data_IF_972136750177
#
_entry.id   IF_972136750177
#
_cell.length_a   1.000
_cell.length_b   1.000
_cell.length_c   1.000
_cell.angle_alpha   90.00
_cell.angle_beta   90.00
_cell.angle_gamma   90.00
#
_symmetry.space_group_name_H-M   'P 1'
#
loop_
_entity.id
_entity.type
_entity.pdbx_description
1 polymer ?
#
# COMPACT_ATOMS: atom_id res chain seq x y z
N UNK A 1 -24.42 -29.02 14.10
CA UNK A 1 -23.68 -28.15 13.39
C UNK A 1 -24.08 -27.09 12.79
N UNK A 2 -24.69 -26.31 13.62
CA UNK A 2 -26.10 -25.12 12.92
C UNK A 2 -25.31 -24.00 13.44
N UNK A 3 -24.33 -23.03 12.03
CA UNK A 3 -24.47 -21.68 12.07
C UNK A 3 -22.76 -20.96 12.45
N UNK A 4 -21.93 -21.43 11.69
CA UNK A 4 -20.74 -21.16 11.71
C UNK A 4 -20.89 -20.16 10.43
N UNK A 5 -20.74 -19.42 10.24
CA UNK A 5 -20.85 -18.07 8.95
C UNK A 5 -19.54 -18.76 8.17
N UNK A 6 -19.29 -18.71 7.14
CA UNK A 6 -18.14 -18.51 6.30
C UNK A 6 -17.55 -17.42 6.41
N UNK A 7 -18.15 -16.22 7.11
CA UNK A 7 -17.45 -14.71 7.02
C UNK A 7 -16.75 -15.12 8.28
N UNK A 8 -17.21 -15.53 9.35
CA UNK A 8 -16.64 -16.00 10.81
C UNK A 8 -15.09 -16.74 10.30
N UNK A 9 -14.78 -17.76 9.64
CA UNK A 9 -13.75 -18.13 9.03
C UNK A 9 -13.01 -17.36 8.48
N UNK A 10 -13.48 -16.91 7.52
CA UNK A 10 -12.66 -15.69 6.43
C UNK A 10 -12.12 -14.61 7.59
N UNK A 11 -12.24 -13.82 8.37
CA UNK A 11 -11.96 -13.21 9.66
C UNK A 11 -11.19 -13.84 10.40
N UNK A 12 -11.36 -15.06 10.37
CA UNK A 12 -10.45 -15.49 10.96
C UNK A 12 -8.71 -15.95 10.92
N UNK A 13 -9.49 -16.47 9.59
CA UNK A 13 -7.93 -17.03 8.57
C UNK A 13 -7.18 -15.50 7.93
N UNK A 14 -7.37 -14.46 8.01
CA UNK A 14 -7.34 -13.55 7.35
C UNK A 14 -6.22 -12.91 9.25
N UNK A 15 -6.56 -12.97 10.54
CA UNK A 15 -6.33 -12.50 11.15
C UNK A 15 -5.13 -13.79 12.20
N UNK A 16 -5.40 -14.70 11.72
CA UNK A 16 -4.27 -15.70 12.28
C UNK A 16 -3.13 -15.62 11.48
N UNK A 17 -2.96 -15.16 10.30
CA UNK A 17 -1.61 -14.94 8.94
C UNK A 17 -0.89 -13.49 9.63
N UNK A 18 -1.32 -12.60 9.97
CA UNK A 18 -0.57 -11.64 10.38
C UNK A 18 -0.89 -11.28 12.10
N UNK A 19 0.04 -11.76 12.50
CA UNK A 19 0.24 -11.43 14.10
C UNK A 19 0.25 -9.68 14.75
N UNK A 20 -0.73 -9.31 13.82
CA UNK A 20 -0.71 -7.87 14.20
C UNK A 20 -2.23 -7.58 14.16
N UNK A 21 -3.28 -8.20 15.21
CA UNK A 21 -4.79 -7.88 15.49
C UNK A 21 -5.55 -6.52 15.02
N UNK A 22 -4.00 -5.36 15.55
CA UNK A 22 -4.44 -3.57 14.83
C UNK A 22 -4.53 -2.78 13.78
N UNK A 23 -4.85 -3.97 12.50
CA UNK A 23 -5.50 -3.34 11.32
C UNK A 23 -6.84 -3.12 11.48
N UNK A 24 -7.89 -3.82 12.51
CA UNK A 24 -8.95 -3.34 13.18
C UNK A 24 -9.29 -2.88 14.55
N UNK A 25 -8.78 -1.91 14.74
CA UNK A 25 -8.78 -0.37 15.52
C UNK A 25 -10.13 0.03 15.79
N UNK A 26 -11.57 -0.31 14.65
CA UNK A 26 -12.80 -0.40 14.82
C UNK A 26 -13.35 -0.59 16.01
N UNK A 27 -14.31 -0.47 17.14
CA UNK A 27 -14.60 -0.88 18.16
C UNK A 27 -15.07 -1.93 17.83
N UNK A 28 -14.90 -3.37 18.31
CA UNK A 28 -15.74 -4.28 17.87
C UNK A 28 -17.56 -3.98 17.86
N UNK A 29 -18.01 -3.85 16.46
CA UNK A 29 -19.28 -3.99 16.46
C UNK A 29 -20.24 -5.05 17.71
N UNK A 30 -20.97 -4.85 18.51
CA UNK A 30 -21.58 -6.48 19.14
C UNK A 30 -21.97 -7.11 18.46
N UNK A 31 -21.47 -7.98 17.75
CA UNK A 31 -21.21 -9.58 17.18
C UNK A 31 -19.89 -10.17 16.65
N UNK A 32 -18.93 -9.46 17.04
CA UNK A 32 -17.88 -10.03 16.23
C UNK A 32 -16.97 -11.14 16.85
N UNK A 33 -17.32 -12.52 16.54
CA UNK A 33 -16.98 -13.45 17.24
C UNK A 33 -15.49 -14.47 16.76
N UNK A 34 -14.77 -15.05 18.03
CA UNK A 34 -13.74 -15.72 17.63
C UNK A 34 -14.24 -17.02 17.66
N UNK A 35 -14.14 -18.08 17.23
CA UNK A 35 -14.50 -19.54 17.07
C UNK A 35 -13.49 -20.10 17.98
N UNK A 36 -13.18 -20.54 19.26
CA UNK A 36 -12.59 -21.66 19.69
C UNK A 36 -12.79 -23.01 19.66
N UNK A 37 -12.74 -24.37 18.87
CA UNK A 37 -12.98 -25.46 18.71
C UNK A 37 -12.30 -26.23 19.68
N UNK A 38 -13.11 -26.35 20.81
CA UNK A 38 -13.09 -27.32 22.31
C UNK A 38 -12.94 -28.82 21.59
N UNK A 39 -12.38 -29.99 20.86
CA UNK A 39 -12.61 -31.00 21.17
C UNK A 39 -13.16 -32.03 22.12
N UNK A 40 -13.80 -31.50 23.36
CA UNK A 40 -13.72 -32.43 24.47
C UNK A 40 -15.42 -32.12 24.66
N UNK A 41 -16.23 -31.70 24.71
CA UNK A 41 -17.47 -31.24 24.97
C UNK A 41 -18.40 -31.05 23.78
N UNK A 42 -19.27 -32.02 24.03
CA UNK A 42 -21.07 -32.03 23.15
C UNK A 42 -21.63 -30.63 24.21
N UNK A 43 -21.21 -29.68 24.41
CA UNK A 43 -22.38 -29.00 25.07
C UNK A 43 -22.70 -27.39 24.07
N UNK A 44 -23.86 -27.69 24.18
CA UNK A 44 -24.09 -26.11 22.71
C UNK A 44 -23.67 -25.02 23.52
N UNK A 45 -22.55 -24.67 23.07
CA UNK A 45 -22.37 -23.25 22.93
C UNK A 45 -23.02 -22.40 22.67
N UNK A 46 -23.80 -21.41 24.02
CA UNK A 46 -24.58 -21.01 24.18
C UNK A 46 -24.73 -19.47 24.49
N UNK A 47 -22.97 -19.38 24.43
CA UNK A 47 -22.73 -17.82 23.90
C UNK A 47 -21.11 -17.93 24.36
N UNK A 48 -20.59 -17.16 22.87
CA UNK A 48 -19.49 -17.00 22.19
C UNK A 48 -18.80 -15.84 23.07
N UNK A 49 -19.81 -15.10 23.91
CA UNK A 49 -19.45 -13.94 24.85
C UNK A 49 -18.20 -14.17 25.92
N UNK A 50 -18.78 -15.82 26.27
CA UNK A 50 -17.14 -16.01 27.55
C UNK A 50 -16.03 -16.57 27.10
N UNK A 51 -15.54 -16.62 25.54
CA UNK A 51 -14.83 -16.70 25.13
C UNK A 51 -13.59 -16.01 24.68
N UNK A 52 -14.36 -14.38 24.55
CA UNK A 52 -13.87 -13.40 24.13
C UNK A 52 -12.88 -13.19 25.27
N UNK A 53 -11.40 -13.14 25.10
CA UNK A 53 -10.39 -12.85 26.02
C UNK A 53 -10.44 -11.56 26.23
N UNK A 54 -11.13 -11.32 27.59
CA UNK A 54 -11.54 -9.75 28.24
C UNK A 54 -10.82 -8.65 27.72
N UNK A 55 -11.67 -7.76 27.14
CA UNK A 55 -11.57 -6.26 26.78
C UNK A 55 -10.28 -5.63 26.95
N UNK A 56 -10.12 -6.01 28.15
CA UNK A 56 -8.83 -4.70 28.80
C UNK A 56 -7.46 -6.27 28.63
N UNK A 57 -7.35 -7.06 28.31
CA UNK A 57 -6.20 -8.11 28.25
C UNK A 57 -5.50 -7.92 26.69
N UNK A 58 -6.61 -7.25 25.77
CA UNK A 58 -6.36 -6.99 24.65
C UNK A 58 -6.06 -5.44 24.61
N UNK A 59 -5.78 -4.94 25.74
CA UNK A 59 -5.34 -3.31 25.03
C UNK A 59 -4.30 -2.76 25.71
N UNK A 60 -3.42 -3.02 24.53
CA UNK A 60 -1.96 -1.87 24.25
C UNK A 60 -2.25 -0.91 24.20
N UNK A 61 -3.07 -0.35 24.53
CA UNK A 61 -2.80 1.63 24.77
C UNK A 61 -2.43 1.50 26.06
N UNK A 62 -2.56 0.88 27.15
CA UNK A 62 -2.06 1.10 28.57
C UNK A 62 -0.05 0.73 28.27
N UNK A 63 0.26 0.10 26.95
CA UNK A 63 2.09 -0.36 26.84
C UNK A 63 2.53 0.74 27.05
N UNK A 64 3.60 0.95 27.91
CA UNK A 64 4.69 2.11 27.68
C UNK A 64 5.47 1.91 26.21
N UNK A 65 5.37 2.50 25.36
CA UNK A 65 6.31 2.39 23.96
C UNK A 65 7.61 2.98 24.23
N UNK A 66 8.53 2.49 23.50
CA UNK A 66 10.20 3.31 23.21
C UNK A 66 9.57 4.69 22.88
N UNK A 67 11.01 5.04 23.41
CA UNK A 67 10.77 7.37 23.04
C UNK A 67 12.27 7.16 22.92
N UNK A 68 12.33 8.33 22.02
CA UNK A 68 13.78 8.71 22.20
C UNK A 68 13.88 9.73 23.48
N UNK A 69 15.00 10.06 23.46
CA UNK A 69 15.54 11.16 24.87
C UNK A 69 15.62 12.49 24.08
N UNK A 70 15.40 13.65 24.95
CA UNK A 70 15.69 15.10 24.27
C UNK A 70 17.07 15.15 23.38
N UNK A 71 18.16 14.59 24.11
CA UNK A 71 19.27 14.96 23.63
C UNK A 71 19.41 14.67 21.98
N UNK A 72 18.94 13.19 22.10
CA UNK A 72 18.77 12.15 20.77
C UNK A 72 18.52 12.86 19.77
N UNK A 73 16.63 13.61 20.05
CA UNK A 73 15.85 14.10 19.44
C UNK A 73 16.58 15.65 18.73
N UNK A 74 17.59 16.27 19.47
CA UNK A 74 17.75 17.63 19.66
C UNK A 74 19.43 17.23 18.26
N UNK A 75 20.42 15.98 18.11
CA UNK A 75 20.96 15.79 17.18
C UNK A 75 20.30 15.14 15.68
N UNK A 76 19.09 14.86 16.17
CA UNK A 76 18.12 14.45 14.76
C UNK A 76 17.59 15.55 14.11
N UNK A 77 17.26 16.34 14.70
CA UNK A 77 16.21 17.68 14.53
C UNK A 77 17.60 18.80 14.05
N UNK A 78 18.60 18.77 14.38
CA UNK A 78 19.81 19.95 13.80
C UNK A 78 20.34 18.80 12.72
N UNK A 79 20.26 17.90 12.52
CA UNK A 79 21.53 17.27 11.45
C UNK A 79 20.36 17.85 9.94
N UNK A 80 18.85 17.51 10.15
CA UNK A 80 17.40 17.43 9.29
C UNK A 80 17.80 19.24 8.84
N UNK A 81 17.72 19.67 9.87
CA UNK A 81 17.74 21.18 9.30
C UNK A 81 18.68 21.52 8.75
N UNK A 82 19.95 21.38 9.43
CA UNK A 82 21.04 21.63 8.50
C UNK A 82 22.00 21.06 7.20
N UNK A 83 21.12 20.15 7.00
CA UNK A 83 21.33 19.57 5.85
C UNK A 83 20.64 20.58 4.29
N UNK A 84 21.19 20.33 2.94
CA UNK A 84 20.96 20.99 1.92
C UNK A 84 20.05 20.04 1.19
N UNK A 85 19.86 18.60 1.58
CA UNK A 85 19.25 17.81 0.90
C UNK A 85 18.85 16.73 1.68
N UNK A 86 17.42 17.28 2.90
CA UNK A 86 17.24 16.20 3.72
C UNK A 86 16.17 15.41 3.15
N UNK A 87 15.83 14.26 3.47
CA UNK A 87 14.67 13.12 2.83
C UNK A 87 14.41 12.65 4.13
N UNK A 88 13.00 12.99 4.59
CA UNK A 88 12.35 12.23 5.19
C UNK A 88 11.53 10.90 4.49
N UNK A 89 12.55 9.22 5.11
CA UNK A 89 11.75 8.16 4.23
C UNK A 89 11.07 7.38 5.17
N UNK A 90 9.32 7.00 5.03
CA UNK A 90 8.67 6.42 5.47
C UNK A 90 8.29 5.11 4.84
N UNK A 91 8.05 4.47 6.07
CA UNK A 91 7.51 2.78 6.20
C UNK A 91 5.94 2.54 6.50
N UNK A 92 5.81 1.42 6.69
CA UNK A 92 4.37 1.10 7.14
C UNK A 92 4.55 1.06 8.67
N UNK A 93 5.41 1.18 9.34
CA UNK A 93 5.51 1.56 10.85
C UNK A 93 4.72 3.02 11.20
N UNK A 94 5.00 4.02 10.54
CA UNK A 94 4.16 5.07 10.92
C UNK A 94 2.33 4.75 11.14
N UNK A 95 1.87 4.05 10.05
CA UNK A 95 0.39 3.29 10.01
C UNK A 95 0.44 2.34 11.07
N UNK A 96 1.28 1.87 11.04
CA UNK A 96 1.13 0.58 12.12
C UNK A 96 1.18 1.53 14.17
N UNK A 97 1.53 2.48 13.78
CA UNK A 97 1.65 2.90 14.99
C UNK A 97 0.78 4.62 15.30
N UNK A 98 -0.07 4.67 13.89
CA UNK A 98 -1.34 5.78 13.72
C UNK A 98 -0.63 7.27 14.49
N UNK A 99 0.97 7.14 13.52
CA UNK A 99 1.60 8.38 13.42
C UNK A 99 1.49 9.39 12.73
N UNK A 100 0.37 9.69 11.47
CA UNK A 100 0.35 10.09 10.81
C UNK A 100 -0.10 11.78 10.72
N UNK A 101 -0.76 11.77 11.88
CA UNK A 101 -1.17 13.22 12.54
C UNK A 101 0.45 13.88 13.00
N UNK A 102 1.03 13.31 13.69
CA UNK A 102 2.38 14.04 14.46
C UNK A 102 3.77 14.09 13.37
N UNK A 103 3.37 12.76 12.22
CA UNK A 103 3.96 13.07 10.91
C UNK A 103 4.07 14.32 10.07
N UNK A 104 2.86 14.79 9.61
CA UNK A 104 2.24 15.58 8.77
C UNK A 104 2.51 17.33 9.90
N UNK A 105 2.86 17.23 11.22
CA UNK A 105 3.06 18.27 12.08
C UNK A 105 4.25 18.57 11.72
N UNK A 106 5.37 17.42 12.17
CA UNK A 106 7.06 17.17 12.06
C UNK A 106 7.24 18.13 10.38
N UNK A 107 6.65 17.11 9.33
CA UNK A 107 6.81 17.46 8.02
C UNK A 107 6.47 18.89 7.37
N UNK A 108 5.38 19.80 7.93
CA UNK A 108 4.67 21.11 7.76
C UNK A 108 5.43 21.98 8.51
N UNK A 109 6.59 21.64 9.71
CA UNK A 109 7.27 22.25 10.38
C UNK A 109 8.71 22.59 9.90
N UNK A 110 9.27 22.08 9.32
CA UNK A 110 10.80 21.86 8.98
C UNK A 110 10.85 21.88 7.71
N UNK A 111 9.40 21.43 6.82
CA UNK A 111 9.21 21.15 4.94
C UNK A 111 10.10 20.31 4.54
N UNK A 112 9.96 19.31 4.92
CA UNK A 112 10.76 18.10 4.45
C UNK A 112 10.48 17.55 3.50
N UNK A 113 10.88 17.02 2.65
CA UNK A 113 10.24 16.33 1.43
C UNK A 113 10.44 14.73 2.10
N UNK A 114 9.14 13.87 1.53
CA UNK A 114 8.55 12.76 2.25
C UNK A 114 8.68 11.79 1.14
N UNK A 115 9.34 10.67 1.49
CA UNK A 115 9.86 9.77 0.51
C UNK A 115 8.81 8.81 1.07
N UNK A 116 8.05 7.10 0.27
CA UNK A 116 8.03 6.38 1.39
C UNK A 116 8.07 5.22 0.49
N UNK A 117 7.73 4.08 1.36
CA UNK A 117 8.09 2.67 0.58
C UNK A 117 6.51 2.18 0.33
N UNK A 118 6.41 1.54 -0.63
CA UNK A 118 4.99 0.70 -0.77
C UNK A 118 3.90 0.37 0.48
N UNK A 119 4.77 0.37 1.76
CA UNK A 119 3.73 -0.15 2.58
C UNK A 119 3.53 1.38 3.49
N UNK A 120 4.43 2.41 3.06
CA UNK A 120 4.61 3.94 3.63
C UNK A 120 3.58 4.27 2.79
N UNK A 121 2.55 4.40 1.96
CA UNK A 121 1.66 4.67 0.94
C UNK A 121 0.49 5.38 1.56
N UNK A 122 0.05 6.36 2.25
CA UNK A 122 -1.11 6.91 2.40
C UNK A 122 -0.48 6.91 3.88
N UNK A 123 0.54 7.23 4.60
CA UNK A 123 0.83 7.15 6.12
C UNK A 123 0.91 8.94 6.13
N UNK A 124 1.16 9.99 5.15
CA UNK A 124 0.88 11.33 4.66
C UNK A 124 -0.27 11.12 3.68
N UNK A 125 -1.02 11.84 3.48
CA UNK A 125 -1.73 12.56 2.26
C UNK A 125 -1.37 12.75 1.08
N UNK A 126 -1.62 12.52 0.18
CA UNK A 126 -0.85 12.44 -0.92
C UNK A 126 -0.50 13.70 -1.78
N UNK A 127 -1.89 14.66 -0.78
CA UNK A 127 -2.74 16.25 -1.31
C UNK A 127 -1.69 17.14 -0.17
N UNK A 128 -0.31 16.42 0.49
CA UNK A 128 0.66 17.35 1.53
C UNK A 128 1.44 17.80 0.12
N UNK A 129 2.08 19.04 -0.02
CA UNK A 129 2.85 19.87 -0.74
C UNK A 129 4.53 19.51 -0.67
N UNK A 130 4.64 17.96 0.50
CA UNK A 130 6.06 17.77 1.02
C UNK A 130 6.04 16.22 0.19
N UNK A 131 5.25 15.60 -0.42
CA UNK A 131 5.42 14.07 -0.09
C UNK A 131 5.65 14.00 -1.85
N UNK A 132 6.70 13.53 -1.94
CA UNK A 132 7.42 13.12 -3.54
C UNK A 132 6.87 11.88 -3.88
N UNK A 133 6.86 10.82 -3.39
CA UNK A 133 5.89 9.81 -3.21
C UNK A 133 6.78 8.46 -3.32
N UNK A 134 6.45 7.12 -4.21
CA UNK A 134 6.89 5.82 -3.80
C UNK A 134 8.40 5.63 -4.16
N UNK A 135 9.45 4.84 -3.69
CA UNK A 135 10.62 4.73 -3.90
C UNK A 135 10.59 3.13 -4.75
N UNK A 136 11.75 3.13 -4.85
CA UNK A 136 12.52 1.71 -5.04
C UNK A 136 11.99 1.75 -6.35
N UNK A 137 12.20 -0.08 -7.07
CA UNK A 137 11.67 -0.75 -8.33
C UNK A 137 10.73 -0.43 -9.00
N UNK A 138 9.43 -0.29 -8.16
CA UNK A 138 8.38 0.41 -8.87
C UNK A 138 8.22 2.53 -8.18
N UNK A 139 8.85 2.34 -8.09
CA UNK A 139 9.38 4.03 -7.80
C UNK A 139 9.29 4.81 -8.90
N UNK A 140 8.95 6.19 -8.74
CA UNK A 140 9.50 7.08 -10.36
C UNK A 140 10.64 7.74 -10.09
N UNK A 141 11.29 8.01 -11.25
CA UNK A 141 12.48 8.65 -11.32
C UNK A 141 12.78 9.60 -10.49
N UNK A 142 11.74 10.90 -10.73
CA UNK A 142 12.14 11.38 -9.16
C UNK A 142 12.29 11.51 -8.25
N UNK A 143 11.45 10.72 -7.53
CA UNK A 143 11.75 9.93 -6.06
C UNK A 143 12.68 9.54 -5.60
N UNK A 144 13.31 8.52 -6.93
CA UNK A 144 14.34 8.11 -6.14
C UNK A 144 15.61 8.50 -6.36
N UNK A 145 15.54 9.22 -7.86
CA UNK A 145 16.85 10.81 -8.16
C UNK A 145 16.69 11.77 -6.12
N UNK A 146 15.91 11.89 -6.00
CA UNK A 146 15.81 12.64 -4.20
C UNK A 146 15.80 12.40 -3.57
N UNK A 147 15.71 10.69 -3.37
CA UNK A 147 16.51 10.21 -2.06
C UNK A 147 18.25 9.85 -2.66
N UNK A 148 18.61 9.08 -3.83
CA UNK A 148 19.57 9.51 -3.80
C UNK A 148 20.73 10.69 -4.07
N UNK A 149 20.12 11.85 -4.20
CA UNK A 149 20.84 13.02 -3.83
C UNK A 149 20.66 14.02 -2.61
N UNK A 150 20.17 12.88 -1.59
CA UNK A 150 20.02 13.49 -0.33
C UNK A 150 21.20 13.30 0.42
N UNK A 151 21.77 14.07 1.11
CA UNK A 151 22.90 14.57 2.34
C UNK A 151 22.29 13.97 3.56
N UNK A 152 21.19 13.79 3.92
CA UNK A 152 21.16 13.07 5.21
C UNK A 152 19.13 12.53 4.82
N UNK A 153 19.34 11.36 5.20
CA UNK A 153 18.21 10.72 5.21
C UNK A 153 17.35 10.68 6.86
N UNK A 154 16.30 10.79 7.06
CA UNK A 154 15.80 10.42 8.22
C UNK A 154 14.83 9.58 8.35
N UNK A 155 14.76 8.27 8.16
CA UNK A 155 14.42 6.64 7.59
C UNK A 155 13.38 6.93 9.25
N UNK A 156 11.50 6.18 9.09
CA UNK A 156 11.12 5.97 10.40
C UNK A 156 9.81 4.92 9.75
N UNK A 157 10.31 3.62 10.91
CA UNK A 157 9.12 2.96 10.45
C UNK A 157 9.68 1.68 9.27
N UNK A 158 10.40 1.82 8.33
CA UNK A 158 10.90 1.27 7.08
C UNK A 158 12.10 0.16 7.59
N UNK A 159 11.78 -0.91 6.32
CA UNK A 159 13.03 -2.24 6.75
C UNK A 159 13.69 -2.11 5.76
N UNK A 160 13.35 -1.05 4.67
CA UNK A 160 14.28 -0.80 3.85
C UNK A 160 14.21 -2.24 2.61
N UNK A 161 13.36 -3.14 2.42
CA UNK A 161 13.40 -3.76 1.61
C UNK A 161 13.91 -3.64 0.37
N UNK A 162 14.63 -4.95 -0.14
CA UNK A 162 14.84 -4.69 -1.35
C UNK A 162 14.02 -3.67 -2.56
N UNK A 163 13.07 -4.33 -2.93
CA UNK A 163 11.61 -3.71 -3.88
C UNK A 163 11.47 -2.15 -3.64
N UNK A 164 11.67 -1.63 -2.28
CA UNK A 164 11.40 -0.82 -1.68
C UNK A 164 12.79 0.50 -1.98
N UNK A 165 14.36 -0.17 -2.72
CA UNK A 165 15.49 0.17 -2.42
C UNK A 165 16.12 0.18 -3.75
N UNK A 166 15.43 -0.90 -5.37
CA UNK A 166 15.69 -0.95 -5.97
C UNK A 166 16.78 -2.36 -6.37
N UNK A 167 17.92 -1.20 -5.31
CA UNK A 167 19.08 -2.91 -4.98
C UNK A 167 19.46 -2.02 -3.52
N UNK A 168 20.20 -2.73 -2.86
CA UNK A 168 20.85 -2.24 -1.98
C UNK A 168 22.18 -1.70 -2.21
N UNK A 169 22.67 -1.72 -3.23
CA UNK A 169 23.75 -0.78 -3.72
C UNK A 169 23.47 0.33 -3.92
N UNK A 170 24.79 1.10 -3.44
CA UNK A 170 24.80 2.50 -3.94
C UNK A 170 24.43 2.85 -5.24
N UNK A 171 23.83 3.94 -5.46
CA UNK A 171 23.38 4.89 -6.76
C UNK A 171 22.67 3.89 -7.42
N UNK A 172 21.97 3.35 -6.76
CA UNK A 172 19.69 2.88 -7.31
C UNK A 172 19.12 3.81 -6.69
N UNK A 173 18.61 3.67 -5.28
CA UNK A 173 17.63 4.73 -4.85
C UNK A 173 18.10 5.44 -3.97
N UNK A 174 19.41 4.77 -3.17
CA UNK A 174 19.81 5.45 -1.76
C UNK A 174 21.24 5.42 -2.47
N UNK A 175 22.28 6.48 -1.42
CA UNK A 175 23.65 6.55 -1.65
C UNK A 175 24.17 6.35 -0.49
N UNK A 176 24.17 4.98 0.50
CA UNK A 176 24.44 5.44 1.74
C UNK A 176 24.89 4.18 1.39
N UNK A 177 26.84 4.10 1.72
CA UNK A 177 27.04 5.50 3.14
C UNK A 177 27.50 6.63 2.80
N UNK A 178 27.49 7.27 1.71
CA UNK A 178 28.09 8.71 1.83
C UNK A 178 26.75 9.76 2.17
N UNK A 179 25.34 9.29 1.57
CA UNK A 179 24.11 9.78 2.32
C UNK A 179 24.43 9.41 4.15
N UNK A 180 24.21 10.39 5.33
CA UNK A 180 23.59 10.02 6.58
C UNK A 180 22.37 9.22 6.36
N UNK A 181 22.43 7.99 7.29
CA UNK A 181 21.12 7.56 7.87
C UNK A 181 21.18 7.62 9.20
N UNK A 182 19.85 8.05 9.37
CA UNK A 182 19.36 7.88 10.53
C UNK A 182 18.15 7.03 10.78
N UNK A 183 18.09 6.04 11.43
CA UNK A 183 16.91 5.30 11.24
C UNK A 183 16.35 5.20 12.59
N UNK A 184 15.45 5.64 12.66
CA UNK A 184 14.08 5.23 13.99
C UNK A 184 12.71 3.95 13.58
N UNK A 185 13.31 2.90 14.27
CA UNK A 185 12.46 1.70 13.81
C UNK A 185 11.99 1.09 15.73
N UNK A 186 10.84 0.65 15.82
CA UNK A 186 10.92 -0.43 17.25
C UNK A 186 11.36 -1.46 17.05
N UNK A 187 11.69 -2.00 15.80
CA UNK A 187 12.31 -3.53 15.68
C UNK A 187 13.66 -3.35 15.98
N UNK A 188 14.67 -3.81 16.75
CA UNK A 188 15.89 -3.18 16.92
C UNK A 188 16.76 -3.93 15.59
N UNK A 189 16.08 -5.22 15.34
CA UNK A 189 17.07 -6.14 14.34
C UNK A 189 16.67 -5.39 12.95
N UNK A 190 16.04 -4.54 13.06
CA UNK A 190 15.51 -3.33 11.42
C UNK A 190 16.94 -2.62 11.56
N UNK A 191 17.69 -1.88 12.56
CA UNK A 191 18.43 -1.09 12.29
C UNK A 191 20.08 -1.52 12.25
N UNK A 192 20.03 -1.05 11.23
CA UNK A 192 21.49 -1.16 10.41
C UNK A 192 21.49 -2.74 9.97
N UNK A 193 20.54 -3.14 9.81
CA UNK A 193 20.55 -4.44 8.81
C UNK A 193 20.74 -4.59 7.40
N UNK A 194 20.47 -3.63 6.45
CA UNK A 194 20.79 -3.22 4.99
C UNK A 194 21.55 -2.19 4.73
N UNK A 195 21.85 -0.91 5.87
CA UNK A 195 22.01 0.04 5.47
C UNK A 195 23.13 0.15 6.80
N UNK A 196 24.48 1.02 6.77
CA UNK A 196 24.83 1.27 8.04
C UNK A 196 24.07 2.35 8.41
N UNK A 197 23.74 2.83 9.49
CA UNK A 197 23.60 3.66 10.06
C UNK A 197 23.93 4.83 11.06
N UNK A 198 24.12 6.17 10.42
CA UNK A 198 25.16 7.07 11.53
C UNK A 198 23.91 7.15 13.25
N UNK A 199 23.00 7.16 12.89
CA UNK A 199 22.09 7.28 14.34
C UNK A 199 20.74 5.90 14.38
N UNK A 200 21.26 5.06 14.79
CA UNK A 200 19.99 4.07 14.84
C UNK A 200 19.58 4.62 16.47
N UNK A 201 17.67 4.23 16.39
CA UNK A 201 17.36 5.00 17.43
C UNK A 201 15.75 3.74 17.75
N UNK A 202 15.99 2.92 18.81
CA UNK A 202 14.80 2.00 18.85
C UNK A 202 13.63 2.73 19.92
N UNK A 203 12.79 3.06 18.65
CA UNK A 203 11.51 4.23 18.93
C UNK A 203 10.21 3.51 18.64
N UNK A 204 9.00 3.66 19.13
CA UNK A 204 7.97 3.91 18.52
C UNK A 204 7.60 4.86 17.76
N UNK A 205 7.08 4.94 16.32
CA UNK A 205 7.14 6.21 15.60
C UNK A 205 6.51 7.16 15.84
N UNK A 206 5.37 7.31 16.74
CA UNK A 206 4.05 8.14 16.70
C UNK A 206 5.06 8.76 17.95
N UNK A 207 5.64 7.96 19.44
CA UNK A 207 6.19 8.84 20.37
C UNK A 207 7.61 9.64 19.37
N UNK A 208 8.27 9.01 18.66
CA UNK A 208 9.63 9.66 18.47
C UNK A 208 9.04 10.75 17.45
N UNK A 209 8.26 10.88 16.52
CA UNK A 209 7.34 12.29 15.89
C UNK A 209 6.89 13.14 16.89
N UNK A 210 6.41 12.90 18.37
CA UNK A 210 5.96 13.75 18.99
C UNK A 210 7.15 14.46 19.86
N UNK A 211 8.22 13.75 20.22
CA UNK A 211 9.27 14.14 21.20
C UNK A 211 10.19 15.32 19.74
N UNK A 212 10.24 14.62 18.40
CA UNK A 212 10.73 15.52 17.41
C UNK A 212 10.00 16.78 16.75
N UNK A 213 9.18 17.10 17.17
CA UNK A 213 8.00 18.03 16.74
C UNK A 213 8.51 19.03 17.58
N UNK A 214 8.18 18.43 19.00
CA UNK A 214 8.35 19.46 20.14
C UNK A 214 9.83 19.59 20.29
N UNK A 215 10.57 19.75 20.02
CA UNK A 215 12.12 19.92 20.11
C UNK A 215 12.33 21.09 18.58
N UNK A 216 11.51 20.50 17.50
CA UNK A 216 11.96 21.27 16.51
C UNK A 216 11.20 22.37 16.49
N UNK A 217 9.63 22.21 17.28
CA UNK A 217 9.48 23.77 17.42
C UNK A 217 10.16 24.64 18.75
N UNK A 218 11.03 23.97 19.53
CA UNK A 218 12.11 24.69 20.28
C UNK A 218 13.59 25.48 19.59
N UNK A 219 13.60 24.62 19.13
CA UNK A 219 15.01 24.94 17.82
C UNK A 219 14.69 25.67 16.79
N UNK A 220 13.45 26.08 16.30
CA UNK A 220 13.30 26.45 15.55
C UNK A 220 11.37 26.91 15.42
N UNK A 221 11.14 27.80 16.27
CA UNK A 221 9.59 28.31 16.81
C UNK A 221 8.75 28.75 15.62
N UNK A 222 9.73 29.27 14.49
CA UNK A 222 8.92 29.56 12.85
C UNK A 222 9.16 29.00 12.30
N UNK A 223 9.36 27.44 12.16
CA UNK A 223 9.71 26.56 11.53
C UNK A 223 10.89 27.08 10.79
N UNK A 224 10.78 25.98 9.35
CA UNK A 224 11.94 25.76 8.37
C UNK A 224 10.76 26.38 7.13
N UNK A 225 11.45 27.68 6.24
CA UNK A 225 10.71 27.27 5.30
C UNK A 225 11.61 27.16 3.43
N UNK A 226 10.77 26.54 2.93
CA UNK A 226 11.68 25.85 1.69
C UNK A 226 11.28 25.54 0.47
N UNK A 227 10.90 26.91 0.32
CA UNK A 227 9.88 27.23 -1.25
C UNK A 227 9.89 26.71 -2.58
N UNK A 228 11.82 26.15 -2.42
CA UNK A 228 12.40 25.79 -3.21
C UNK A 228 12.09 24.02 -3.72
N UNK A 229 11.95 23.42 -2.33
CA UNK A 229 11.11 22.35 -2.23
C UNK A 229 9.86 21.43 -2.71
N UNK A 230 8.90 23.06 -2.13
CA UNK A 230 7.59 23.04 -2.64
C UNK A 230 7.76 23.42 -3.88
N UNK A 231 8.12 24.15 -4.44
CA UNK A 231 7.86 24.37 -6.10
C UNK A 231 8.65 23.13 -7.00
N UNK A 232 9.44 22.53 -6.18
CA UNK A 232 10.21 21.49 -7.27
C UNK A 232 9.17 19.99 -7.11
N UNK A 233 8.59 19.77 -6.21
CA UNK A 233 7.79 18.62 -5.72
C UNK A 233 6.48 19.11 -6.84
N UNK A 234 5.82 20.27 -6.68
CA UNK A 234 4.97 21.10 -7.66
C UNK A 234 4.94 20.31 -8.90
N UNK A 235 6.01 21.21 -9.40
CA UNK A 235 6.36 21.06 -10.91
C UNK A 235 6.39 19.61 -11.39
N UNK A 236 7.32 18.65 -10.67
CA UNK A 236 7.51 17.44 -10.85
C UNK A 236 5.96 16.98 -10.64
N UNK A 237 5.06 17.22 -9.74
CA UNK A 237 3.99 16.09 -9.49
C UNK A 237 2.92 16.54 -11.15
N UNK A 238 3.23 17.98 -11.87
CA UNK A 238 2.30 18.26 -12.92
C UNK A 238 2.81 17.46 -14.00
N UNK A 239 4.29 17.82 -14.07
CA UNK A 239 5.03 16.91 -15.28
C UNK A 239 4.83 15.51 -15.52
N UNK A 240 4.70 15.03 -14.32
CA UNK A 240 4.35 13.52 -14.23
C UNK A 240 2.70 13.03 -14.50
N UNK A 241 1.92 14.22 -14.18
CA UNK A 241 0.12 14.21 -14.35
C UNK A 241 0.06 14.34 -15.95
N UNK A 242 0.99 15.39 -16.51
CA UNK A 242 0.69 15.25 -17.75
C UNK A 242 1.35 14.32 -18.64
N UNK A 243 2.68 13.77 -18.48
CA UNK A 243 3.11 12.72 -18.98
C UNK A 243 2.59 11.48 -18.79
N UNK A 244 1.43 10.96 -18.23
CA UNK A 244 0.17 10.14 -17.91
C UNK A 244 -1.00 10.73 -18.67
N UNK A 245 -0.84 12.07 -18.96
CA UNK A 245 -2.55 12.37 -19.19
C UNK A 245 -3.01 11.27 -20.51
N UNK A 246 -2.23 11.15 -21.87
CA UNK A 246 -2.68 10.35 -22.94
C UNK A 246 -3.15 9.08 -22.41
N UNK A 247 -2.18 8.63 -21.66
CA UNK A 247 -2.56 7.07 -21.20
C UNK A 247 -3.99 7.03 -20.59
N UNK A 248 -3.84 7.83 -19.22
CA UNK A 248 -5.13 7.95 -18.22
C UNK A 248 -6.20 8.77 -18.86
N UNK A 249 -6.50 9.28 -19.97
CA UNK A 249 -7.50 9.93 -20.97
C UNK A 249 -7.84 8.82 -21.97
N UNK A 250 -7.33 7.63 -22.01
CA UNK A 250 -6.89 6.77 -23.58
C UNK A 250 -8.77 6.03 -23.82
N UNK A 251 -8.87 6.45 -24.81
CA UNK A 251 -10.70 5.95 -24.87
C UNK A 251 -9.96 3.97 -25.63
N UNK A 252 -8.82 3.41 -25.70
CA UNK A 252 -8.37 2.63 -25.76
C UNK A 252 -9.38 1.14 -25.43
N UNK A 253 -9.28 0.13 -25.84
CA UNK A 253 -9.76 -1.03 -25.63
C UNK A 253 -9.22 -2.40 -25.82
N UNK A 254 -8.96 -3.15 -25.13
CA UNK A 254 -8.90 -3.52 -23.56
C UNK A 254 -8.24 -1.94 -23.09
N UNK A 255 -8.51 -1.57 -21.34
CA UNK A 255 -8.34 -0.59 -21.16
C UNK A 255 -6.86 -0.23 -20.93
N UNK A 256 -6.90 0.67 -20.98
CA UNK A 256 -5.06 1.37 -20.35
C UNK A 256 -5.14 1.36 -18.91
N UNK A 257 -4.14 0.75 -18.17
CA UNK A 257 -4.19 0.48 -16.64
C UNK A 257 -4.46 2.15 -15.90
N UNK A 258 -3.65 3.05 -16.54
CA UNK A 258 -3.82 4.41 -16.14
C UNK A 258 -5.00 5.11 -16.23
N UNK A 259 -5.75 4.67 -17.32
CA UNK A 259 -7.34 5.22 -17.63
C UNK A 259 -8.17 4.50 -15.89
N UNK A 260 -7.64 3.46 -16.09
CA UNK A 260 -8.53 2.36 -15.02
C UNK A 260 -8.41 3.15 -13.48
N UNK A 261 -7.10 3.34 -13.27
CA UNK A 261 -6.82 4.10 -11.68
C UNK A 261 -7.80 5.72 -12.06
N UNK A 262 -7.08 6.76 -12.97
CA UNK A 262 -7.61 7.65 -13.50
C UNK A 262 -9.41 7.59 -13.22
N UNK A 263 -10.53 6.98 -13.60
CA UNK A 263 -11.67 6.88 -13.47
C UNK A 263 -12.13 6.48 -12.07
N UNK A 264 -11.50 5.45 -11.42
CA UNK A 264 -11.81 4.94 -10.04
C UNK A 264 -11.32 5.60 -9.33
N UNK A 265 -10.26 6.87 -9.47
CA UNK A 265 -9.82 7.84 -8.38
C UNK A 265 -11.17 8.92 -8.58
N UNK A 266 -11.41 9.54 -9.78
CA UNK A 266 -12.74 10.18 -10.08
C UNK A 266 -13.70 10.09 -8.91
N UNK A 267 -14.38 8.73 -9.34
CA UNK A 267 -15.38 7.71 -8.78
C UNK A 267 -15.57 7.80 -7.12
N UNK A 268 -14.62 8.04 -6.41
CA UNK A 268 -14.06 7.55 -5.26
C UNK A 268 -14.53 9.07 -4.37
N UNK A 269 -15.33 8.97 -3.47
CA UNK A 269 -15.23 10.22 -2.05
C UNK A 269 -13.44 10.11 -1.78
N UNK A 270 -13.00 11.22 -0.58
CA UNK A 270 -11.45 11.29 -0.68
C UNK A 270 -10.87 10.21 0.44
N UNK A 271 -11.87 9.94 1.11
CA UNK A 271 -12.20 8.92 2.57
C UNK A 271 -12.12 7.42 2.36
N UNK A 272 -12.44 7.23 1.31
CA UNK A 272 -12.92 5.79 0.06
C UNK A 272 -11.78 4.92 0.53
N UNK A 273 -11.94 3.61 0.76
CA UNK A 273 -10.57 2.64 1.48
C UNK A 273 -10.75 2.21 -0.37
N UNK A 274 -9.39 1.87 -0.18
CA UNK A 274 -9.10 1.14 -1.22
C UNK A 274 -8.03 0.03 -0.87
N UNK A 275 -8.29 -1.40 -1.22
CA UNK A 275 -7.50 -2.25 -1.38
C UNK A 275 -7.01 -2.89 -2.49
N UNK A 276 -5.84 -3.31 -2.24
CA UNK A 276 -5.01 -3.65 -3.93
C UNK A 276 -4.44 -5.57 -3.79
N UNK A 277 -4.27 -5.74 -4.80
CA UNK A 277 -3.60 -7.56 -4.68
C UNK A 277 -1.95 -7.27 -5.12
N UNK A 278 -1.67 -8.63 -5.52
CA UNK A 278 -0.51 -8.36 -6.25
C UNK A 278 -0.45 -8.12 -7.48
N UNK A 279 0.54 -7.32 -7.50
CA UNK A 279 1.05 -7.10 -9.45
C UNK A 279 0.42 -5.66 -9.75
N UNK A 280 0.58 -5.31 -10.67
CA UNK A 280 0.00 -3.84 -11.02
C UNK A 280 -0.76 -2.65 -10.90
N UNK A 281 -1.49 -3.33 -10.82
CA UNK A 281 -2.90 -3.06 -9.27
C UNK A 281 -2.45 -2.74 -8.08
N UNK A 282 -1.30 -3.01 -7.41
CA UNK A 282 -0.56 -2.66 -6.08
C UNK A 282 0.24 -1.41 -6.83
N UNK A 283 1.12 -1.66 -7.28
CA UNK A 283 2.32 -1.05 -8.16
C UNK A 283 1.82 0.52 -8.67
N UNK A 284 1.03 0.64 -9.92
CA UNK A 284 0.19 1.66 -9.88
C UNK A 284 -0.26 2.56 -9.47
N UNK A 285 -1.15 1.93 -8.15
CA UNK A 285 -1.74 2.63 -7.11
C UNK A 285 -0.56 3.38 -6.27
N UNK A 286 0.43 2.88 -5.94
CA UNK A 286 1.66 3.00 -5.53
C UNK A 286 2.25 4.09 -6.10
N UNK A 287 2.63 4.41 -7.24
CA UNK A 287 2.73 5.28 -8.10
C UNK A 287 2.29 6.48 -8.65
N UNK A 288 1.16 6.11 -8.32
CA UNK A 288 -0.21 7.45 -9.11
C UNK A 288 -1.20 7.49 -8.69
N UNK A 289 -1.83 6.91 -7.92
CA UNK A 289 -2.94 7.19 -7.49
C UNK A 289 -2.87 7.61 -6.42
N UNK A 290 -4.14 8.91 -6.18
CA UNK A 290 -3.26 9.83 -4.58
C UNK A 290 -4.53 9.37 -3.85
N UNK A 291 -4.11 8.91 -2.20
CA UNK A 291 -4.34 8.31 -0.87
C UNK A 291 -4.53 9.83 -0.48
N UNK A 292 -6.09 10.37 -0.38
CA UNK A 292 -6.20 11.72 0.34
C UNK A 292 -6.88 11.40 1.78
N UNK A 293 -6.85 10.65 1.88
CA UNK A 293 -6.85 10.41 3.59
C UNK A 293 -6.02 9.42 4.11
N UNK A 294 -4.75 9.30 5.23
CA UNK A 294 -4.18 8.55 5.82
C UNK A 294 -4.90 7.49 6.09
N UNK A 295 -4.40 5.91 5.76
CA UNK A 295 -4.62 5.03 6.51
C UNK A 295 -5.58 4.44 5.62
N UNK A 296 -6.06 5.04 4.88
CA UNK A 296 -7.11 4.59 3.43
C UNK A 296 -6.35 3.32 2.25
N UNK A 297 -5.27 2.84 2.76
CA UNK A 297 -5.12 1.92 1.39
C UNK A 297 -4.73 1.03 2.61
N UNK A 298 -4.76 -0.32 1.78
CA UNK A 298 -4.57 -1.58 2.75
C UNK A 298 -3.91 -2.74 1.15
N UNK A 299 -2.44 -2.52 1.34
CA UNK A 299 -1.79 -3.50 0.46
C UNK A 299 -1.31 -4.66 0.95
N UNK A 300 -1.03 -5.59 0.20
CA UNK A 300 -0.29 -6.84 0.55
C UNK A 300 1.37 -6.42 0.78
N UNK A 301 1.58 -6.57 1.83
CA UNK A 301 3.20 -6.39 2.34
C UNK A 301 4.16 -7.89 2.63
N UNK A 302 5.39 -7.63 2.93
CA UNK A 302 5.99 -8.91 3.42
C UNK A 302 5.94 -9.92 1.97
N UNK A 303 5.11 -11.37 2.09
CA UNK A 303 5.41 -12.53 0.88
C UNK A 303 4.43 -11.51 -0.14
N UNK A 304 3.89 -10.59 -0.16
CA UNK A 304 3.03 -10.29 -1.22
C UNK A 304 2.30 -11.41 -1.64
N UNK A 305 1.58 -12.08 -1.33
CA UNK A 305 0.24 -13.04 -1.59
C UNK A 305 -0.26 -12.63 -2.29
N UNK A 306 -0.91 -13.41 -3.50
CA UNK A 306 -2.05 -13.30 -4.02
C UNK A 306 -3.25 -13.45 -3.78
N UNK A 307 -4.62 -12.58 -3.94
CA UNK A 307 -5.74 -13.12 -3.25
C UNK A 307 -6.17 -12.48 -2.04
N UNK A 308 -4.96 -11.76 -1.71
CA UNK A 308 -5.15 -10.55 -0.39
C UNK A 308 -6.29 -9.43 -0.77
N UNK A 309 -6.38 -8.97 -1.70
CA UNK A 309 -7.13 -7.65 -1.82
C UNK A 309 -8.36 -7.96 -1.55
N UNK A 310 -9.23 -9.06 -2.15
CA UNK A 310 -10.73 -9.11 -2.05
C UNK A 310 -11.01 -9.56 -0.73
N UNK A 311 -10.56 -10.40 -0.24
CA UNK A 311 -11.07 -10.39 1.11
C UNK A 311 -10.70 -9.60 2.36
N UNK A 312 -9.64 -8.44 1.94
CA UNK A 312 -9.01 -7.51 2.66
C UNK A 312 -10.33 -6.31 2.44
N UNK A 313 -11.12 -5.91 1.41
CA UNK A 313 -12.00 -5.37 1.09
C UNK A 313 -13.23 -5.58 2.06
N UNK A 314 -13.54 -6.73 2.34
CA UNK A 314 -14.65 -7.25 3.42
C UNK A 314 -14.33 -6.84 4.39
N UNK A 315 -12.99 -7.45 5.35
CA UNK A 315 -12.71 -6.91 6.75
C UNK A 315 -12.67 -5.17 6.44
N UNK A 316 -12.59 -4.61 5.46
CA UNK A 316 -12.28 -3.24 5.54
C UNK A 316 -13.73 -2.79 5.72
N UNK A 317 -14.48 -3.11 4.90
CA UNK A 317 -16.27 -2.41 4.87
C UNK A 317 -16.91 -2.78 6.36
N UNK A 318 -16.22 -3.95 6.76
CA UNK A 318 -17.19 -4.64 8.45
C UNK A 318 -16.48 -3.38 9.61
N UNK A 319 -15.13 -3.09 9.12
CA UNK A 319 -14.56 -1.96 10.24
C UNK A 319 -15.03 -0.27 10.40
N UNK A 320 -15.92 -0.41 9.16
CA UNK A 320 -16.31 1.17 8.60
C UNK A 320 -17.07 0.57 7.50
N UNK A 321 -18.29 0.64 8.10
CA UNK A 321 -19.94 0.57 7.15
C UNK A 321 -20.17 1.32 6.46
N UNK A 322 -19.34 2.98 7.05
CA UNK A 322 -20.36 4.09 6.64
C UNK A 322 -19.24 4.33 5.04
N UNK A 323 -18.08 3.80 5.03
CA UNK A 323 -17.36 4.59 4.33
C UNK A 323 -17.18 3.65 2.78
N UNK A 324 -16.66 4.39 1.52
CA UNK A 324 -17.29 3.92 0.48
C UNK A 324 -15.67 2.84 0.37
N UNK A 325 -15.91 1.14 0.36
CA UNK A 325 -14.59 0.22 -0.18
C UNK A 325 -14.07 -0.13 -1.70
N UNK A 326 -13.68 -0.06 -2.09
CA UNK A 326 -12.86 -0.41 -3.28
C UNK A 326 -11.71 -1.45 -3.06
N UNK A 327 -11.92 -2.69 -3.97
CA UNK A 327 -10.60 -3.64 -4.26
C UNK A 327 -10.42 -3.33 -5.48
N UNK A 328 -8.75 -3.43 -5.96
CA UNK A 328 -8.48 -2.98 -7.12
C UNK A 328 -7.34 -4.24 -6.98
N UNK A 329 -7.89 -5.43 -8.21
CA UNK A 329 -7.10 -6.82 -8.05
C UNK A 329 -6.87 -7.06 -9.45
N UNK A 330 -5.59 -7.59 -9.70
CA UNK A 330 -6.12 -8.27 -10.98
C UNK A 330 -6.45 -9.66 -10.90
N UNK A 331 -7.02 -10.02 -12.45
CA UNK A 331 -7.80 -11.56 -12.39
C UNK A 331 -7.13 -12.61 -12.18
N UNK A 332 -5.58 -12.87 -12.12
CA UNK A 332 -5.20 -14.12 -11.11
C UNK A 332 -5.64 -13.72 -9.41
N UNK A 333 -5.27 -12.58 -8.91
CA UNK A 333 -5.72 -12.00 -7.09
C UNK A 333 -7.05 -12.08 -7.08
N UNK A 334 -8.10 -11.64 -8.20
CA UNK A 334 -9.47 -12.67 -7.93
C UNK A 334 -10.03 -13.86 -7.73
N UNK A 335 -9.12 -15.15 -9.02
CA UNK A 335 -9.78 -16.15 -9.10
C UNK A 335 -9.13 -16.77 -7.98
N UNK A 336 -8.11 -16.44 -6.90
CA UNK A 336 -8.06 -17.17 -5.81
C UNK A 336 -8.89 -17.62 -4.92
N UNK A 337 -9.64 -16.49 -4.77
CA UNK A 337 -10.79 -16.86 -4.02
C UNK A 337 -11.85 -16.21 -4.06
N UNK A 338 -12.30 -16.55 -5.67
CA UNK A 338 -13.91 -15.46 -5.49
C UNK A 338 -15.45 -16.09 -4.47
N UNK A 339 -15.12 -16.95 -3.92
CA UNK A 339 -15.71 -17.77 -2.74
C UNK A 339 -16.02 -16.45 -1.61
N UNK A 340 -15.31 -15.93 -1.59
CA UNK A 340 -15.84 -14.48 -0.91
C UNK A 340 -16.65 -14.03 -0.83
N UNK A 341 -16.84 -13.74 -1.90
CA UNK A 341 -18.67 -13.03 -2.42
C UNK A 341 -19.68 -13.60 -1.65
N UNK A 342 -19.77 -14.90 -1.24
CA UNK A 342 -20.56 -15.00 -0.90
C UNK A 342 -21.00 -14.62 0.88
N UNK A 343 -19.63 -14.32 1.02
CA UNK A 343 -19.83 -13.50 2.59
C UNK A 343 -20.46 -11.78 2.42
N UNK A 344 -19.81 -11.41 1.56
CA UNK A 344 -20.23 -10.26 1.30
C UNK A 344 -21.66 -10.17 0.76
N UNK A 345 -22.35 -11.26 -0.19
CA UNK A 345 -23.59 -10.72 -0.18
C UNK A 345 -24.56 -11.40 0.77
N UNK A 346 -23.97 -12.29 1.75
CA UNK A 346 -24.65 -12.60 2.89
C UNK A 346 -25.21 -11.85 4.03
N UNK A 347 -24.04 -10.60 3.76
CA UNK A 347 -23.83 -9.81 5.03
C UNK A 347 -24.00 -7.95 4.55
N UNK A 348 -24.72 -8.42 2.90
CA UNK A 348 -24.89 -7.37 2.31
C UNK A 348 -24.00 -6.07 2.13
N UNK A 349 -22.29 -6.33 1.86
CA UNK A 349 -21.50 -5.46 2.41
C UNK A 349 -21.32 -4.95 0.96
N UNK A 350 -21.73 -3.59 1.08
CA UNK A 350 -21.41 -2.33 -0.10
C UNK A 350 -19.54 -2.38 -0.51
N UNK A 351 -19.24 -3.30 -1.47
CA UNK A 351 -17.86 -3.32 -1.82
C UNK A 351 -18.14 -3.58 -3.17
N UNK A 352 -16.76 -2.62 -3.91
CA UNK A 352 -16.36 -2.73 -5.17
C UNK A 352 -15.63 -3.27 -5.86
N UNK A 353 -15.10 -4.69 -6.34
CA UNK A 353 -13.96 -5.24 -6.84
C UNK A 353 -13.74 -4.84 -8.05
N UNK A 354 -12.96 -4.31 -8.04
CA UNK A 354 -12.54 -4.11 -9.67
C UNK A 354 -11.32 -4.88 -10.67
N UNK A 355 -11.60 -5.87 -11.16
CA UNK A 355 -10.86 -6.87 -11.79
C UNK A 355 -10.65 -6.54 -12.72
N UNK A 356 -8.97 -5.86 -12.79
CA UNK A 356 -8.47 -5.68 -13.94
C UNK A 356 -7.63 -6.72 -14.73
N UNK A 357 -8.27 -7.19 -15.78
CA UNK A 357 -8.36 -8.50 -16.62
C UNK A 357 -7.42 -8.42 -17.56
N UNK A 358 -6.70 -8.75 -17.28
CA UNK A 358 -5.38 -8.65 -18.54
C UNK A 358 -5.05 -10.41 -19.23
N UNK A 359 -5.88 -11.19 -18.56
CA UNK A 359 -5.16 -12.76 -18.66
C UNK A 359 -3.82 -13.04 -18.76
N UNK A 360 -3.37 -12.46 -17.82
CA UNK A 360 -2.02 -12.89 -17.38
C UNK A 360 -1.06 -12.92 -16.06
N UNK A 361 -0.31 -13.18 -15.67
CA UNK A 361 0.14 -12.91 -14.38
C UNK A 361 1.51 -11.87 -15.04
N UNK A 362 0.97 -10.63 -15.10
CA UNK A 362 1.26 -9.53 -15.87
C UNK A 362 3.02 -9.11 -15.20
N UNK A 363 3.04 -8.93 -14.00
CA UNK A 363 4.13 -8.35 -13.45
C UNK A 363 5.28 -9.85 -13.78
N UNK A 364 5.03 -11.08 -13.60
CA UNK A 364 5.75 -11.55 -13.42
C UNK A 364 6.12 -12.23 -15.14
N UNK A 365 5.19 -12.01 -15.82
CA UNK A 365 5.48 -11.71 -17.49
C UNK A 365 6.51 -11.09 -17.87
N UNK A 366 6.13 -9.54 -17.58
CA UNK A 366 7.16 -8.51 -17.78
C UNK A 366 8.34 -9.02 -17.28
N UNK A 367 8.59 -9.41 -15.95
CA UNK A 367 10.35 -9.72 -15.62
C UNK A 367 10.95 -10.53 -16.63
N UNK A 368 10.01 -12.06 -16.95
CA UNK A 368 10.27 -13.14 -17.96
C UNK A 368 10.49 -12.65 -19.20
N UNK A 369 9.76 -11.87 -19.71
CA UNK A 369 10.53 -11.20 -20.96
C UNK A 369 11.51 -10.32 -20.86
N UNK A 370 11.79 -8.97 -20.01
CA UNK A 370 12.92 -8.36 -19.77
C UNK A 370 14.36 -9.41 -19.52
N UNK A 371 14.21 -10.12 -18.58
CA UNK A 371 15.17 -11.24 -18.42
C UNK A 371 15.49 -11.96 -19.46
N UNK A 372 14.31 -12.61 -20.20
CA UNK A 372 14.86 -14.16 -20.85
C UNK A 372 14.74 -13.85 -22.42
N UNK A 373 13.82 -12.63 -22.70
CA UNK A 373 13.10 -12.35 -23.96
C UNK A 373 11.50 -13.01 -24.01
N UNK A 374 11.02 -14.20 -23.67
CA UNK A 374 9.90 -14.90 -23.80
C UNK A 374 9.23 -15.19 -22.29
N UNK A 375 7.87 -15.28 -22.17
CA UNK A 375 7.39 -15.43 -21.42
C UNK A 375 6.78 -17.02 -21.30
N UNK A 376 6.75 -17.90 -20.04
CA UNK A 376 5.95 -18.57 -20.24
C UNK A 376 5.40 -19.59 -18.87
N UNK A 377 4.17 -19.99 -18.98
CA UNK A 377 3.35 -19.75 -18.13
C UNK A 377 2.74 -19.01 -17.72
N UNK A 378 2.65 -17.26 -17.74
CA UNK A 378 2.66 -16.22 -17.24
C UNK A 378 1.54 -15.50 -18.06
N UNK A 379 1.32 -15.69 -19.30
CA UNK A 379 0.38 -15.15 -20.17
C UNK A 379 -0.52 -16.01 -20.59
N UNK A 380 -1.71 -16.15 -20.57
CA UNK A 380 -2.88 -17.21 -21.06
C UNK A 380 -3.10 -17.15 -22.14
N UNK A 381 -3.88 -18.57 -23.04
CA UNK A 381 -3.92 -18.08 -24.49
C UNK A 381 -5.41 -17.48 -24.52
N UNK A 382 -5.50 -16.65 -25.49
CA UNK A 382 -6.46 -15.78 -25.95
C UNK A 382 -6.45 -14.76 -26.09
N UNK A 383 -7.38 -13.62 -26.71
CA UNK A 383 -7.33 -12.30 -26.52
C UNK A 383 -8.14 -11.77 -25.02
N UNK A 384 -6.99 -10.66 -24.79
CA UNK A 384 -7.95 -9.93 -23.88
C UNK A 384 -8.94 -9.34 -23.91
N UNK A 385 -10.38 -9.88 -23.02
CA UNK A 385 -12.02 -9.61 -22.85
C UNK A 385 -12.41 -10.46 -23.65
N UNK A 386 -11.44 -11.68 -24.61
CA UNK A 386 -12.34 -12.61 -24.99
C UNK A 386 -12.75 -13.98 -24.36
N UNK A 387 -14.12 -14.47 -24.41
CA UNK A 387 -15.04 -14.97 -23.11
C UNK A 387 -14.65 -15.92 -23.32
N UNK A 388 -14.26 -16.72 -24.56
CA UNK A 388 -13.71 -18.04 -24.90
C UNK A 388 -12.82 -18.27 -24.15
N UNK A 389 -11.62 -17.67 -23.78
CA UNK A 389 -10.80 -17.91 -23.13
C UNK A 389 -10.39 -17.00 -21.99
N UNK A 390 -10.57 -15.92 -21.52
CA UNK A 390 -10.74 -15.60 -20.39
C UNK A 390 -11.85 -15.49 -19.79
N UNK A 391 -11.52 -16.16 -18.14
CA UNK A 391 -13.34 -16.07 -16.95
C UNK A 391 -13.89 -14.94 -17.27
N UNK A 392 -14.76 -14.95 -17.31
CA UNK A 392 -15.84 -13.96 -16.99
C UNK A 392 -16.25 -13.55 -15.62
N UNK A 393 -15.30 -12.56 -15.19
CA UNK A 393 -15.55 -12.36 -13.53
C UNK A 393 -16.71 -11.93 -13.06
N UNK A 394 -17.63 -11.04 -14.12
CA UNK A 394 -19.06 -10.46 -14.36
C UNK A 394 -20.23 -11.63 -13.89
N UNK A 395 -19.73 -12.68 -14.53
CA UNK A 395 -20.53 -14.01 -14.40
C UNK A 395 -20.35 -14.35 -12.90
N UNK A 396 -19.04 -14.85 -13.04
CA UNK A 396 -18.97 -15.57 -11.62
C UNK A 396 -19.79 -14.70 -10.62
N UNK A 397 -19.77 -13.22 -10.19
CA UNK A 397 -20.14 -12.24 -9.22
C UNK A 397 -21.66 -12.69 -9.38
N UNK A 398 -22.50 -12.58 -10.46
CA UNK A 398 -23.97 -12.92 -10.34
C UNK A 398 -24.22 -14.31 -9.92
N UNK A 399 -23.06 -15.24 -10.01
CA UNK A 399 -23.48 -17.06 -9.99
C UNK A 399 -23.27 -16.91 -8.33
N UNK A 400 -22.46 -15.79 -7.27
CA UNK A 400 -22.79 -15.83 -6.32
C UNK A 400 -23.72 -14.93 -5.99
N UNK A 401 -24.66 -14.14 -6.50
CA UNK A 401 -26.07 -13.46 -6.32
C UNK A 401 -25.50 -11.73 -6.19
N UNK A 402 -23.95 -12.14 -6.16
CA UNK A 402 -23.11 -10.03 -6.18
C UNK A 402 -23.87 -9.56 -7.40
N UNK A 403 -23.72 -8.25 -7.58
CA UNK A 403 -23.64 -7.38 -8.86
C UNK A 403 -22.41 -7.99 -9.83
N UNK A 404 -22.57 -8.25 -11.06
CA UNK A 404 -21.21 -8.29 -11.83
C UNK A 404 -21.76 -7.44 -13.25
N UNK A 405 -20.77 -6.64 -13.77
CA UNK A 405 -20.82 -5.57 -14.52
C UNK A 405 -19.58 -5.87 -15.18
N UNK A 406 -19.83 -6.71 -17.24
CA UNK A 406 -18.33 -6.36 -17.23
C UNK A 406 -18.61 -5.27 -18.73
N UNK A 407 -17.38 -4.31 -18.33
CA UNK A 407 -17.14 -3.38 -19.10
C UNK A 407 -16.81 -3.55 -20.67
N UNK A 408 -17.18 -3.07 -21.76
CA UNK A 408 -17.35 -3.40 -23.02
C UNK A 408 -16.06 -1.87 -23.86
N UNK A 409 -16.26 -0.80 -23.56
CA UNK A 409 -15.74 0.36 -24.04
C UNK A 409 -15.11 0.96 -22.57
N UNK A 410 -14.12 2.30 -23.01
CA UNK A 410 -13.50 2.81 -21.57
C UNK A 410 -14.48 3.77 -21.21
N UNK A 411 -15.52 4.26 -21.75
CA UNK A 411 -16.42 5.73 -21.29
C UNK A 411 -17.32 4.60 -19.99
N UNK A 412 -17.69 3.64 -20.34
CA UNK A 412 -18.56 2.62 -19.53
C UNK A 412 -18.09 2.88 -17.83
N UNK A 413 -16.35 2.57 -17.68
CA UNK A 413 -16.51 2.16 -16.46
C UNK A 413 -16.27 3.40 -14.97
N UNK A 414 -16.21 4.73 -15.59
CA UNK A 414 -16.57 5.79 -14.73
C UNK A 414 -18.17 5.76 -14.12
N UNK A 415 -19.25 5.87 -15.29
CA UNK A 415 -20.66 5.83 -15.07
C UNK A 415 -20.82 4.72 -14.25
N UNK A 416 -20.29 3.13 -14.58
CA UNK A 416 -20.15 1.61 -13.50
C UNK A 416 -19.91 1.92 -12.43
N UNK A 417 -18.60 2.47 -11.83
CA UNK A 417 -18.53 3.02 -10.51
C UNK A 417 -19.37 3.90 -10.02
N UNK A 418 -19.82 4.85 -10.45
CA UNK A 418 -20.54 5.76 -9.92
C UNK A 418 -22.24 5.38 -9.26
N UNK A 419 -22.19 4.50 -10.71
CA UNK A 419 -23.53 3.67 -10.08
C UNK A 419 -24.03 2.64 -9.26
N UNK A 420 -22.47 2.07 -9.01
CA UNK A 420 -22.40 0.66 -8.31
C UNK A 420 -22.14 1.58 -6.63
N UNK A 421 -21.49 2.51 -6.42
CA UNK A 421 -21.32 3.62 -5.70
C UNK A 421 -22.72 3.90 -4.88
N UNK A 422 -23.71 4.72 -5.53
CA UNK A 422 -24.94 4.82 -5.12
C UNK A 422 -25.56 4.15 -5.13
N UNK A 423 -25.97 2.84 -5.71
CA UNK A 423 -26.82 1.19 -5.09
C UNK A 423 -26.08 0.76 -4.20
N UNK A 424 -25.18 0.53 -3.43
CA UNK A 424 -24.35 0.24 -2.47
C UNK A 424 -24.46 -1.40 -2.16
N UNK A 425 -24.47 -2.25 -3.31
CA UNK A 425 -24.18 -3.73 -3.07
C UNK A 425 -23.13 -4.06 -3.80
N UNK A 426 -22.61 -5.28 -3.10
CA UNK A 426 -21.96 -5.95 -3.41
C UNK A 426 -21.28 -6.27 -4.63
N UNK A 427 -20.38 -5.78 -5.49
CA UNK A 427 -20.65 -5.50 -7.34
C UNK A 427 -19.02 -5.83 -7.78
N UNK A 428 -18.69 -6.84 -8.58
CA UNK A 428 -17.66 -6.91 -9.45
C UNK A 428 -17.93 -6.57 -10.79
N UNK A 429 -16.72 -5.46 -10.90
CA UNK A 429 -16.31 -4.80 -12.52
C UNK A 429 -15.52 -5.69 -12.92
N UNK A 430 -15.66 -6.19 -14.03
CA UNK A 430 -14.86 -6.88 -15.21
C UNK A 430 -14.71 -5.93 -16.08
N UNK A 431 -13.24 -5.71 -16.29
CA UNK A 431 -12.49 -4.34 -16.93
C UNK A 431 -11.55 -5.17 -17.67
N UNK A 432 -11.51 -5.58 -18.85
CA UNK A 432 -10.49 -5.62 -19.95
C UNK A 432 -9.16 -5.16 -19.81
N UNK A 433 -8.08 -5.20 -19.50
CA UNK A 433 -6.79 -4.59 -19.30
C UNK A 433 -5.91 -5.02 -20.26
N UNK A 434 -4.74 -4.10 -20.99
CA UNK A 434 -4.30 -4.37 -21.90
C UNK A 434 -2.84 -5.22 -21.15
N UNK A 435 -2.33 -5.96 -21.72
CA UNK A 435 -1.53 -6.42 -20.97
C UNK A 435 0.27 -5.98 -21.56
N UNK A 436 0.12 -5.00 -20.86
CA UNK A 436 1.44 -3.91 -21.35
C UNK A 436 1.77 -3.61 -20.15
N UNK A 437 3.02 -4.28 -19.46
CA UNK A 437 3.30 -3.90 -17.80
C UNK A 437 4.32 -2.44 -18.13
N UNK A 438 3.06 -1.51 -17.65
CA UNK A 438 3.78 -0.04 -17.43
C UNK A 438 5.62 -0.23 -17.04
N UNK A 439 6.46 0.07 -17.56
CA UNK A 439 7.53 -0.13 -17.40
C UNK A 439 7.97 0.82 -15.83
N UNK A 440 8.82 0.22 -15.03
CA UNK A 440 8.84 1.28 -14.42
C UNK A 440 9.76 1.79 -14.54
N UNK A 441 10.03 3.11 -13.95
CA UNK A 441 10.97 4.80 -14.27
C UNK A 441 11.51 4.38 -13.36
N UNK A 442 11.84 3.52 -12.32
CA UNK A 442 12.79 3.67 -11.26
C UNK A 442 14.13 2.54 -12.00
N UNK A 443 15.74 3.39 -11.71
CA UNK A 443 16.79 2.73 -12.32
C UNK A 443 16.85 1.63 -11.76
N UNK A 444 17.22 -0.13 -12.40
CA UNK A 444 17.15 -1.33 -11.52
C UNK A 444 17.83 -1.55 -12.96
N UNK A 445 18.81 -2.85 -12.34
CA UNK A 445 19.64 -3.89 -12.99
C UNK A 445 18.65 -5.50 -11.66
N UNK A 446 18.31 -6.34 -12.90
CA UNK A 446 17.66 -7.39 -12.06
C UNK A 446 18.41 -8.56 -12.08
N UNK A 447 19.85 -8.54 -12.20
CA UNK A 447 20.75 -9.15 -12.14
C UNK A 447 21.48 -8.28 -10.51
N UNK A 448 21.50 -7.25 -10.18
CA UNK A 448 21.82 -6.40 -8.92
C UNK A 448 20.59 -6.69 -7.72
N UNK A 449 19.48 -6.77 -8.13
CA UNK A 449 18.37 -7.43 -7.27
C UNK A 449 18.29 -8.54 -7.02
N UNK A 450 18.59 -9.69 -7.43
CA UNK A 450 18.62 -11.30 -7.43
C UNK A 450 20.38 -12.31 -7.09
N UNK A 451 20.99 -11.34 -7.61
CA UNK A 451 22.56 -12.05 -7.86
C UNK A 451 23.38 -11.10 -6.95
N UNK A 452 23.08 -11.31 -5.48
CA UNK A 452 24.20 -10.51 -4.88
C UNK A 452 26.15 -11.13 -5.53
N UNK A 453 25.97 -11.56 -5.56
CA UNK A 453 27.60 -11.79 -5.89
C UNK A 453 28.62 -10.77 -6.19
N UNK A 454 29.55 -10.60 -5.63
CA UNK A 454 30.27 -9.74 -5.78
C UNK A 454 31.59 -9.83 -6.38
N UNK A 455 31.19 -10.67 -7.57
CA UNK A 455 31.70 -10.73 -8.71
C UNK A 455 30.75 -9.78 -10.10
N UNK A 456 30.20 -9.62 -9.95
CA UNK A 456 29.40 -9.02 -11.06
C UNK A 456 29.91 -7.29 -11.40
N UNK A 457 30.87 -7.30 -12.37
CA UNK A 457 31.06 -5.84 -12.71
C UNK A 457 29.87 -5.12 -12.94
N UNK A 458 29.82 -4.10 -12.23
CA UNK A 458 28.76 -2.96 -12.62
C UNK A 458 28.77 -2.57 -13.94
N UNK A 459 28.29 -3.02 -14.86
CA UNK A 459 28.48 -2.01 -16.22
C UNK A 459 27.46 -1.21 -16.42
N UNK A 460 27.90 -0.46 -16.30
CA UNK A 460 27.43 0.98 -16.50
C UNK A 460 26.78 0.64 -17.55
N UNK A 461 25.97 0.92 -18.06
CA UNK A 461 25.17 1.10 -19.70
C UNK A 461 24.42 2.22 -19.63
#
# INVERSE_FOLDING_TARGET
>A
MSHISWSDFVIWQCNLRQRNFRMFSGKPSEGTTALILDNKSNKEITSLRSVLIEKNSLNTDTLIKPSLDDETARKIVSSIANSNNPVLYVGGGILLARASIELEEFVNHLQIPVAHSLMGKGALSDSNPFVLGMTGFWGTELVNQSCLNADTILAIGTRFKEADCSSWYPGYTFNIPETKLIHIDIEPSEISRNYPTEVGVIADAKSALTVLTRVAKELYPNGIDRPEVRNRIKSFRENFKKSNEEMASSDAFPMMPERILADTRLALPNDAIITTDVGWNKNGVGQQFDILTPGSILTPGGFATMGFGPPAAIGAKIANPDRVVISLVGDGGFGQNPAMLATAVERDLSIIWIVMNNNAFGTIAGLQKAHYGVTYGTVFPGEVGNSEMSPNYADIAKAYGAKGIRISSADELLPALKASIQEGKPTVIDVAMINNPTPTTGHWNILDIYSPDDDVSHVST
#
